data_IF_280369591406
#
_entry.id   IF_280369591406
#
_cell.length_a   1.000
_cell.length_b   1.000
_cell.length_c   1.000
_cell.angle_alpha   90.00
_cell.angle_beta   90.00
_cell.angle_gamma   90.00
#
_symmetry.space_group_name_H-M   'P 1'
#
loop_
_entity.id
_entity.type
_entity.pdbx_description
1 polymer ?
#
# COMPACT_ATOMS: atom_id res chain seq x y z
N UNK A 1 15.77 1.94 -1.24
CA UNK A 1 14.82 3.08 -1.53
C UNK A 1 14.05 4.29 -0.13
N UNK A 2 14.18 5.18 -0.69
CA UNK A 2 13.54 6.35 0.62
C UNK A 2 12.26 6.17 0.26
N UNK A 3 11.61 6.25 1.39
CA UNK A 3 9.63 6.60 1.92
C UNK A 3 9.23 7.49 1.44
N UNK A 4 8.46 7.44 0.32
CA UNK A 4 7.90 8.78 -0.36
C UNK A 4 7.00 9.01 0.46
N UNK A 5 6.61 10.38 0.85
CA UNK A 5 5.95 11.08 2.61
C UNK A 5 4.82 11.59 1.66
N UNK A 6 3.86 11.35 2.06
CA UNK A 6 2.20 12.43 1.39
C UNK A 6 2.36 13.63 2.55
N UNK A 7 2.36 14.77 1.68
CA UNK A 7 1.64 15.73 2.73
C UNK A 7 0.57 15.81 3.27
N UNK A 8 0.19 15.55 4.73
CA UNK A 8 -0.98 15.11 5.07
C UNK A 8 -1.76 16.83 5.73
N UNK A 9 -0.54 17.79 5.97
CA UNK A 9 -0.67 19.16 6.21
C UNK A 9 -1.64 19.78 5.83
N UNK A 10 -2.87 19.91 5.81
CA UNK A 10 -4.06 20.73 5.42
C UNK A 10 -5.51 19.25 5.58
N UNK A 11 -5.43 18.14 5.87
CA UNK A 11 -6.31 17.43 5.98
C UNK A 11 -7.03 17.22 6.67
N UNK A 12 -7.08 18.18 7.57
CA UNK A 12 -8.12 18.27 8.95
C UNK A 12 -8.46 17.36 9.59
N UNK A 13 -7.43 16.90 10.58
CA UNK A 13 -7.83 17.33 12.05
C UNK A 13 -6.57 17.24 12.54
N UNK A 14 -6.86 18.24 13.80
CA UNK A 14 -5.61 18.04 14.95
C UNK A 14 -5.89 16.75 16.13
N UNK A 15 -4.73 16.21 15.93
CA UNK A 15 -4.72 14.66 17.01
C UNK A 15 -3.95 15.92 18.15
N UNK A 16 -4.29 16.41 19.05
CA UNK A 16 -3.59 16.65 20.07
C UNK A 16 -3.03 15.56 21.06
N UNK A 17 -1.75 15.18 20.64
CA UNK A 17 -0.84 14.91 21.47
C UNK A 17 0.22 15.09 21.47
N UNK A 18 0.53 16.29 22.13
CA UNK A 18 1.87 16.89 22.16
C UNK A 18 2.69 16.42 23.31
N UNK A 19 3.73 15.71 23.21
CA UNK A 19 5.01 15.20 24.06
C UNK A 19 6.36 15.66 23.22
N UNK A 20 6.75 16.48 23.55
CA UNK A 20 8.17 17.60 23.47
C UNK A 20 9.74 16.78 22.66
N UNK A 21 9.67 16.51 21.73
CA UNK A 21 11.37 16.56 21.58
C UNK A 21 12.23 17.37 20.89
N UNK A 22 13.56 17.63 21.96
CA UNK A 22 14.42 18.79 21.42
C UNK A 22 14.88 18.71 20.57
N UNK A 23 15.03 20.10 19.68
CA UNK A 23 15.62 20.10 18.63
C UNK A 23 16.99 20.83 18.77
N UNK A 24 17.87 19.66 18.61
CA UNK A 24 19.40 20.04 18.64
C UNK A 24 20.21 18.67 18.14
N UNK A 25 20.10 18.43 16.93
CA UNK A 25 21.32 17.23 16.69
C UNK A 25 21.74 17.64 14.92
N UNK A 26 22.67 17.95 14.69
CA UNK A 26 23.13 18.28 13.61
C UNK A 26 23.06 17.28 12.03
N UNK A 27 22.67 18.14 11.10
CA UNK A 27 22.36 17.05 9.79
C UNK A 27 24.09 16.94 9.72
N UNK A 28 23.99 15.47 9.34
CA UNK A 28 25.11 14.47 8.90
C UNK A 28 24.37 13.94 7.45
N UNK A 29 24.87 14.71 5.96
CA UNK A 29 24.17 14.15 4.56
C UNK A 29 25.21 12.79 4.79
N UNK A 30 24.69 11.56 4.81
CA UNK A 30 25.19 10.33 4.10
C UNK A 30 23.86 9.26 4.04
N UNK A 31 23.31 9.68 2.86
CA UNK A 31 22.34 8.86 3.00
C UNK A 31 22.87 7.74 1.65
N UNK A 32 23.14 6.33 2.70
CA UNK A 32 23.64 5.16 1.97
C UNK A 32 21.85 4.53 1.88
N UNK A 33 21.89 4.67 0.03
CA UNK A 33 20.45 3.73 0.29
C UNK A 33 20.31 1.89 0.17
N UNK A 34 20.15 2.12 1.55
CA UNK A 34 19.29 0.17 1.17
C UNK A 34 18.07 -0.02 1.04
N UNK A 35 17.45 -0.80 -0.50
CA UNK A 35 16.58 -1.34 -0.60
C UNK A 35 16.12 -2.53 0.19
N UNK A 36 14.79 -2.30 0.44
CA UNK A 36 13.93 -3.49 1.31
C UNK A 36 13.87 -4.56 0.71
N UNK A 37 14.40 -4.61 -0.86
CA UNK A 37 13.92 -5.73 -1.57
C UNK A 37 15.09 -6.06 -3.09
N UNK A 38 16.33 -5.56 -2.89
CA UNK A 38 17.50 -5.82 -3.38
C UNK A 38 17.54 -7.24 -3.17
N UNK A 39 16.78 -7.80 -4.06
CA UNK A 39 17.39 -9.33 -3.70
C UNK A 39 16.23 -10.49 -4.40
N UNK A 40 14.63 -9.97 -4.85
CA UNK A 40 13.86 -10.86 -5.44
C UNK A 40 14.50 -11.19 -7.18
N UNK A 41 14.97 -11.95 -7.46
CA UNK A 41 14.77 -12.40 -9.40
C UNK A 41 13.46 -12.52 -9.83
N UNK A 42 12.84 -11.67 -9.80
CA UNK A 42 11.56 -11.65 -10.72
C UNK A 42 12.38 -12.01 -12.25
N UNK A 43 11.60 -13.14 -13.03
CA UNK A 43 11.86 -12.89 -14.58
C UNK A 43 11.24 -11.77 -15.05
N UNK A 44 11.04 -11.16 -14.74
CA UNK A 44 10.15 -9.76 -14.97
C UNK A 44 11.39 -8.60 -15.26
N UNK A 45 10.82 -7.43 -16.40
CA UNK A 45 12.26 -6.75 -16.39
C UNK A 45 11.53 -5.21 -16.51
N UNK A 46 11.98 -4.09 -16.24
CA UNK A 46 11.65 -3.02 -16.81
C UNK A 46 11.36 -3.09 -18.63
N UNK A 47 10.96 -2.44 -19.09
CA UNK A 47 10.46 -2.76 -20.76
C UNK A 47 11.10 -1.10 -20.81
N UNK A 48 11.09 -0.19 -20.11
CA UNK A 48 11.68 0.97 -20.58
C UNK A 48 11.38 2.03 -21.79
N UNK A 49 10.57 1.71 -22.48
CA UNK A 49 9.70 2.26 -23.44
C UNK A 49 9.00 3.44 -22.95
N UNK A 50 8.86 4.02 -21.48
CA UNK A 50 8.27 4.88 -21.52
C UNK A 50 9.23 5.88 -20.59
N UNK A 51 8.90 6.79 -19.76
CA UNK A 51 9.88 8.10 -19.33
C UNK A 51 9.57 7.17 -17.74
N UNK A 52 8.87 6.20 -17.21
CA UNK A 52 8.15 5.62 -16.05
C UNK A 52 9.15 6.12 -14.53
N UNK A 53 8.65 6.98 -13.87
CA UNK A 53 9.38 6.33 -12.42
C UNK A 53 8.13 6.56 -11.39
N UNK A 54 8.63 5.64 -10.40
CA UNK A 54 7.97 5.90 -8.92
C UNK A 54 7.73 6.88 -8.59
N UNK A 55 8.24 7.99 -8.69
CA UNK A 55 8.44 9.41 -8.29
C UNK A 55 7.55 10.19 -8.91
N UNK A 56 7.27 9.69 -10.43
CA UNK A 56 5.77 10.39 -10.81
C UNK A 56 4.69 10.05 -10.58
N UNK A 57 4.88 8.84 -10.19
CA UNK A 57 3.05 7.95 -9.78
C UNK A 57 2.62 8.64 -9.04
N UNK A 58 4.09 8.82 -7.81
CA UNK A 58 3.47 9.17 -6.24
C UNK A 58 3.49 10.96 -7.10
N UNK A 59 3.80 11.45 -7.60
CA UNK A 59 3.39 13.28 -7.88
C UNK A 59 1.95 13.42 -8.35
N UNK A 60 1.69 12.11 -9.29
CA UNK A 60 0.39 12.12 -9.57
C UNK A 60 -0.60 11.74 -8.42
N UNK A 61 -0.37 11.29 -7.53
CA UNK A 61 -1.77 10.25 -6.53
C UNK A 61 -1.17 11.55 -4.89
N UNK A 62 -0.28 11.92 -5.15
CA UNK A 62 0.00 12.82 -4.12
C UNK A 62 -1.25 14.34 -4.54
N UNK A 63 -1.29 14.68 -5.99
CA UNK A 63 -2.12 15.77 -6.59
C UNK A 63 -3.59 15.59 -6.78
N UNK A 64 -3.85 14.25 -6.40
CA UNK A 64 -5.35 13.50 -6.81
C UNK A 64 -5.62 13.28 -5.42
N UNK A 65 -5.04 13.04 -4.20
CA UNK A 65 -4.97 13.45 -3.00
C UNK A 65 -5.26 14.26 -2.59
N UNK A 66 -4.43 15.71 -2.87
CA UNK A 66 -4.63 16.65 -1.87
C UNK A 66 -5.92 17.39 -1.95
N UNK A 67 -6.49 17.81 -0.76
CA UNK A 67 -7.39 18.69 -0.48
C UNK A 67 -8.39 19.53 -1.06
N UNK A 68 -7.17 20.50 -1.57
CA UNK A 68 -8.14 21.62 -2.44
C UNK A 68 -7.87 21.43 -4.37
N UNK A 69 -7.40 20.22 -4.40
CA UNK A 69 -7.36 19.91 -5.66
C UNK A 69 -8.64 19.22 -6.69
N UNK A 70 -8.88 19.25 -7.97
CA UNK A 70 -9.97 19.17 -8.77
C UNK A 70 -9.50 17.92 -9.76
N UNK A 71 -8.40 17.14 -9.61
CA UNK A 71 -8.33 16.74 -10.24
C UNK A 71 -9.06 15.18 -10.31
N UNK A 72 -10.03 14.97 -11.14
CA UNK A 72 -10.88 13.97 -11.15
C UNK A 72 -10.03 12.19 -11.45
N UNK A 73 -10.72 11.36 -10.67
CA UNK A 73 -10.57 10.25 -10.66
C UNK A 73 -9.93 9.67 -12.01
N UNK A 74 -10.47 9.87 -13.16
CA UNK A 74 -10.38 9.22 -14.42
C UNK A 74 -9.38 9.95 -14.52
N UNK A 75 -8.76 11.36 -14.59
CA UNK A 75 -7.72 12.34 -15.56
C UNK A 75 -6.17 11.45 -14.21
N UNK A 76 -6.61 11.37 -13.14
CA UNK A 76 -5.09 10.46 -12.67
C UNK A 76 -4.98 8.99 -12.88
N UNK A 77 -6.53 8.47 -13.31
CA UNK A 77 -6.02 6.72 -13.85
C UNK A 77 -5.39 7.21 -15.16
N UNK A 78 -5.68 7.90 -16.25
CA UNK A 78 -5.28 7.97 -17.38
C UNK A 78 -3.41 8.57 -16.93
N UNK A 79 -3.31 9.38 -16.68
CA UNK A 79 -2.19 10.25 -16.14
C UNK A 79 -0.90 8.91 -15.77
N UNK A 80 -1.72 7.99 -14.81
CA UNK A 80 -0.84 6.73 -14.36
C UNK A 80 -0.57 5.94 -15.92
N UNK A 81 -1.74 5.30 -15.98
CA UNK A 81 -1.77 4.67 -17.73
C UNK A 81 -0.42 5.09 -18.43
N UNK A 82 -0.57 6.41 -19.08
CA UNK A 82 0.06 7.11 -19.83
C UNK A 82 1.89 6.80 -19.19
N UNK A 83 2.04 6.40 -18.20
CA UNK A 83 3.65 6.28 -17.19
C UNK A 83 3.53 4.87 -17.95
N UNK A 84 2.37 3.93 -18.07
CA UNK A 84 2.98 2.64 -17.93
C UNK A 84 3.56 2.02 -19.55
N UNK A 85 4.49 1.43 -19.76
CA UNK A 85 4.41 0.60 -21.42
C UNK A 85 3.14 -0.16 -22.18
N UNK A 86 3.06 -0.09 -23.10
CA UNK A 86 1.86 -0.55 -23.75
C UNK A 86 1.72 -2.34 -24.08
N UNK A 87 1.02 -3.05 -24.11
CA UNK A 87 1.10 -4.52 -24.17
C UNK A 87 1.74 -5.33 -23.09
N UNK A 88 2.66 -4.53 -22.11
CA UNK A 88 3.27 -5.14 -21.50
C UNK A 88 2.43 -5.34 -19.43
N UNK A 89 1.50 -6.40 -19.39
CA UNK A 89 0.76 -5.65 -18.17
C UNK A 89 1.33 -6.77 -17.28
N UNK A 90 2.74 -7.37 -17.65
CA UNK A 90 3.62 -8.01 -16.38
C UNK A 90 5.03 -7.41 -16.08
N UNK A 91 4.84 -6.22 -16.96
CA UNK A 91 6.49 -5.68 -16.46
C UNK A 91 6.53 -5.03 -15.05
N UNK A 92 8.17 -5.11 -14.65
CA UNK A 92 8.24 -4.07 -12.98
C UNK A 92 7.45 -3.03 -13.48
N UNK A 93 7.35 -1.89 -14.06
CA UNK A 93 6.79 -0.54 -13.77
C UNK A 93 4.97 -1.00 -13.76
N UNK A 94 4.59 -1.75 -13.92
CA UNK A 94 3.30 -2.50 -13.30
C UNK A 94 3.10 -2.81 -12.02
N UNK A 95 4.22 -3.27 -11.65
CA UNK A 95 4.54 -4.07 -10.27
C UNK A 95 4.58 -2.67 -9.12
N UNK A 96 5.88 -2.04 -9.57
CA UNK A 96 5.53 -0.37 -9.03
C UNK A 96 4.87 0.27 -8.91
N UNK A 97 3.97 0.36 -9.55
CA UNK A 97 2.46 0.97 -9.28
C UNK A 97 2.21 1.16 -7.88
N UNK A 98 1.78 -0.85 -8.25
CA UNK A 98 1.63 -1.22 -6.98
C UNK A 98 2.48 -0.98 -5.49
N UNK A 99 3.45 -1.09 -5.78
CA UNK A 99 4.41 -0.58 -4.55
C UNK A 99 4.11 0.60 -4.40
N UNK A 100 4.22 1.86 -4.69
CA UNK A 100 3.63 3.15 -4.84
C UNK A 100 2.62 3.58 -4.12
N UNK A 101 1.64 2.49 -4.39
CA UNK A 101 0.01 2.31 -3.80
C UNK A 101 0.16 2.04 -2.45
N UNK A 102 0.77 0.61 -2.30
CA UNK A 102 0.93 0.19 -0.96
C UNK A 102 1.73 1.49 0.07
N UNK A 103 2.74 1.93 -0.19
CA UNK A 103 3.64 2.73 0.27
C UNK A 103 2.81 4.25 1.05
N UNK A 104 1.52 4.41 0.02
CA UNK A 104 0.86 5.51 0.25
C UNK A 104 -0.41 5.07 1.04
N UNK A 105 -0.75 3.62 1.11
CA UNK A 105 -1.74 2.57 1.94
C UNK A 105 -1.21 2.91 3.46
N UNK A 106 -0.01 2.70 3.87
CA UNK A 106 0.42 2.89 5.00
C UNK A 106 0.47 3.80 5.69
N UNK A 107 0.72 5.25 4.99
CA UNK A 107 0.71 6.31 5.25
C UNK A 107 -0.64 6.97 5.85
N UNK A 108 -1.86 6.42 5.12
CA UNK A 108 -2.77 7.08 5.09
C UNK A 108 -4.02 6.54 6.44
N UNK A 109 -4.30 7.27 7.49
CA UNK A 109 -5.14 6.74 8.38
C UNK A 109 -6.03 5.42 8.07
N UNK A 110 -6.22 4.49 8.84
CA UNK A 110 -7.22 3.29 8.57
C UNK A 110 -8.55 4.22 8.19
N UNK A 111 -9.10 4.85 8.86
CA UNK A 111 -9.96 5.49 9.21
C UNK A 111 -10.47 6.73 7.83
N UNK A 112 -9.60 7.26 7.58
CA UNK A 112 -9.54 8.16 6.93
C UNK A 112 -10.10 7.94 4.99
N UNK A 113 -11.11 8.36 4.69
CA UNK A 113 -11.54 8.35 3.40
C UNK A 113 -10.81 8.15 2.18
N UNK A 114 -9.36 8.69 2.67
CA UNK A 114 -8.86 8.45 1.13
C UNK A 114 -8.05 7.21 0.91
N UNK A 115 -8.50 6.19 1.94
CA UNK A 115 -8.23 4.63 1.93
C UNK A 115 -8.87 3.97 0.99
N UNK A 116 -10.66 4.34 0.79
CA UNK A 116 -11.34 3.96 -0.14
C UNK A 116 -11.19 4.48 -1.14
N UNK A 117 -10.78 6.05 -1.17
CA UNK A 117 -10.54 6.85 -2.40
C UNK A 117 -9.13 5.84 -3.38
N UNK A 118 -8.12 5.46 -2.41
CA UNK A 118 -6.81 4.67 -3.35
C UNK A 118 -7.39 3.36 -3.83
N UNK A 119 -8.20 2.61 -3.09
CA UNK A 119 -8.87 1.53 -3.95
C UNK A 119 -9.58 1.46 -4.72
N UNK A 120 -10.64 2.54 -4.77
CA UNK A 120 -11.10 2.94 -6.28
C UNK A 120 -9.92 2.93 -7.59
N UNK A 121 -9.14 3.55 -6.69
CA UNK A 121 -8.19 4.40 -7.82
C UNK A 121 -7.64 3.41 -8.91
N UNK A 122 -7.18 2.19 -8.05
CA UNK A 122 -7.14 0.53 -8.06
C UNK A 122 -7.38 -0.15 -8.77
N UNK A 123 -9.00 0.25 -8.64
CA UNK A 123 -10.32 -0.46 -9.39
C UNK A 123 -9.80 0.27 -10.80
N UNK A 124 -10.05 1.25 -10.85
CA UNK A 124 -9.79 1.95 -12.52
C UNK A 124 -8.86 1.61 -13.16
N UNK A 125 -7.63 1.83 -12.72
CA UNK A 125 -6.74 1.59 -13.05
C UNK A 125 -6.29 -0.21 -13.61
N UNK A 126 -6.83 -1.37 -12.48
CA UNK A 126 -6.86 -2.59 -12.94
C UNK A 126 -7.99 -2.94 -14.62
N UNK A 127 -9.00 -1.90 -14.86
CA UNK A 127 -9.56 -2.18 -15.90
C UNK A 127 -8.79 -2.03 -16.72
N UNK A 128 -7.70 -1.62 -16.72
CA UNK A 128 -6.80 -1.13 -18.25
C UNK A 128 -6.34 -2.60 -19.11
N UNK A 129 -6.15 -2.66 -20.08
CA UNK A 129 -5.31 -3.89 -20.59
C UNK A 129 -4.18 -3.35 -20.00
N UNK A 130 -3.42 -2.55 -19.79
CA UNK A 130 -2.31 -2.45 -19.40
C UNK A 130 -1.64 -3.16 -17.99
N UNK A 131 -3.16 -3.73 -17.29
CA UNK A 131 -3.33 -3.84 -15.92
C UNK A 131 -3.52 -5.75 -16.49
N UNK A 132 -4.23 -5.97 -17.49
CA UNK A 132 -4.89 -7.40 -17.34
C UNK A 132 -3.86 -8.06 -18.78
N UNK A 133 -3.36 -9.68 -18.25
CA UNK A 133 -3.18 -10.60 -19.13
C UNK A 133 -3.80 -11.54 -19.48
N UNK A 134 -3.78 -11.45 -20.85
CA UNK A 134 -4.77 -12.62 -21.25
C UNK A 134 -3.67 -14.14 -20.92
N UNK A 135 -4.41 -15.02 -20.14
CA UNK A 135 -3.57 -16.75 -20.22
C UNK A 135 -3.92 -17.04 -20.76
N UNK A 136 -4.05 -17.63 -22.28
CA UNK A 136 -4.38 -18.52 -23.30
C UNK A 136 -5.44 -17.67 -24.71
N UNK A 137 -4.54 -18.27 -25.92
CA UNK A 137 -5.48 -17.89 -27.03
C UNK A 137 -7.33 -18.68 -26.79
N UNK A 138 -7.06 -19.81 -26.30
CA UNK A 138 -8.18 -20.86 -26.57
C UNK A 138 -9.12 -20.55 -25.19
N UNK A 139 -8.70 -19.60 -24.36
CA UNK A 139 -9.67 -19.81 -22.68
C UNK A 139 -9.35 -18.70 -22.86
N UNK A 140 -10.81 -17.30 -22.51
CA UNK A 140 -10.65 -16.53 -22.35
C UNK A 140 -10.27 -15.87 -20.79
N UNK A 141 -9.52 -16.58 -20.09
CA UNK A 141 -9.17 -16.31 -18.66
C UNK A 141 -8.27 -15.11 -18.74
N UNK A 142 -8.64 -13.88 -18.51
CA UNK A 142 -8.05 -12.79 -17.72
C UNK A 142 -7.64 -12.70 -16.54
N UNK A 143 -6.45 -12.52 -16.41
CA UNK A 143 -5.96 -11.93 -14.88
C UNK A 143 -5.66 -10.73 -14.88
N UNK A 144 -6.82 -10.21 -14.56
CA UNK A 144 -6.93 -8.49 -14.14
C UNK A 144 -6.29 -8.25 -12.88
N UNK A 145 -5.24 -7.05 -12.74
CA UNK A 145 -4.16 -6.78 -11.62
C UNK A 145 -3.43 -8.08 -11.49
N UNK A 146 -2.85 -8.65 -11.94
CA UNK A 146 -1.77 -10.06 -11.94
C UNK A 146 -0.25 -9.41 -11.11
N UNK A 147 0.28 -8.31 -11.62
CA UNK A 147 1.57 -7.99 -11.55
C UNK A 147 1.10 -7.41 -9.50
N UNK A 148 0.02 -6.55 -9.63
CA UNK A 148 -0.79 -5.66 -8.17
C UNK A 148 -0.77 -6.94 -7.62
N UNK A 149 -1.50 -8.03 -7.54
CA UNK A 149 -1.45 -9.14 -6.74
C UNK A 149 0.30 -9.65 -5.91
N UNK A 150 0.78 -9.48 -7.09
CA UNK A 150 2.38 -10.28 -6.49
C UNK A 150 2.74 -8.81 -5.81
N UNK A 151 2.62 -7.65 -6.11
CA UNK A 151 3.21 -6.83 -5.37
C UNK A 151 2.22 -6.72 -3.94
N UNK A 152 0.79 -6.73 -3.85
CA UNK A 152 0.66 -7.16 -2.50
C UNK A 152 1.06 -8.29 -1.48
N UNK A 153 1.35 -9.45 -2.15
CA UNK A 153 2.03 -10.50 -1.83
C UNK A 153 3.10 -10.04 -0.82
N UNK A 154 4.52 -9.94 -2.20
CA UNK A 154 5.35 -9.45 -1.57
C UNK A 154 5.55 -8.25 -0.56
N UNK A 155 4.47 -7.26 -0.16
CA UNK A 155 4.72 -5.98 0.55
C UNK A 155 4.05 -6.65 1.95
N UNK A 156 3.69 -7.72 1.94
CA UNK A 156 2.81 -8.39 3.12
C UNK A 156 3.21 -8.67 4.05
N UNK A 157 4.31 -8.10 5.08
CA UNK A 157 5.58 -8.08 5.72
C UNK A 157 5.12 -8.37 7.65
N UNK A 158 3.39 -7.83 7.74
CA UNK A 158 3.12 -8.26 8.83
C UNK A 158 3.37 -6.88 9.60
N UNK A 159 3.10 -6.51 10.63
CA UNK A 159 3.40 -5.54 12.01
C UNK A 159 4.34 -5.09 12.31
N UNK A 160 5.45 -4.29 11.73
CA UNK A 160 6.49 -3.54 12.16
C UNK A 160 6.76 -3.17 13.85
N UNK A 161 7.55 -3.17 14.36
CA UNK A 161 7.91 -2.50 15.31
C UNK A 161 8.06 -0.97 15.94
N UNK A 162 8.66 -0.27 14.44
CA UNK A 162 9.22 1.22 14.76
C UNK A 162 7.73 1.74 14.42
N UNK A 163 6.79 1.28 13.48
CA UNK A 163 5.44 2.13 13.02
C UNK A 163 4.17 1.43 13.24
N UNK A 164 3.70 0.87 14.25
CA UNK A 164 2.71 0.17 15.04
C UNK A 164 1.60 0.58 14.50
N UNK A 165 1.73 1.75 13.41
CA UNK A 165 0.12 2.32 13.12
C UNK A 165 -0.50 1.81 11.34
N UNK A 166 1.15 1.63 10.52
CA UNK A 166 0.91 0.80 9.68
C UNK A 166 0.59 0.20 9.25
N UNK A 167 0.67 -0.82 9.73
CA UNK A 167 -0.08 -2.62 9.70
C UNK A 167 -1.74 -1.70 9.79
N UNK A 168 -2.68 -1.68 10.43
CA UNK A 168 -3.65 -1.14 10.81
C UNK A 168 -4.36 -0.40 9.55
N UNK A 169 -3.25 0.27 8.94
CA UNK A 169 -3.41 1.36 8.12
C UNK A 169 -3.61 0.32 6.59
N UNK A 170 -2.69 -0.42 6.31
CA UNK A 170 -2.20 -1.04 5.13
C UNK A 170 -3.89 -2.63 5.01
N UNK A 171 -3.97 -2.69 6.26
CA UNK A 171 -5.11 -3.62 6.74
C UNK A 171 -6.30 -3.05 6.16
N UNK A 172 -6.63 -1.90 6.34
CA UNK A 172 -7.53 -1.58 5.76
C UNK A 172 -7.95 -0.74 4.55
N UNK A 173 -6.65 -0.66 3.63
CA UNK A 173 -6.74 -0.84 2.32
C UNK A 173 -6.74 -2.10 1.84
N UNK A 174 -6.46 -3.28 2.06
CA UNK A 174 -6.92 -4.44 1.90
C UNK A 174 -8.38 -4.94 2.05
N UNK A 175 -9.26 -4.19 2.94
CA UNK A 175 -10.39 -4.29 3.25
C UNK A 175 -11.21 -3.77 2.50
N UNK A 176 -10.69 -2.67 1.99
CA UNK A 176 -11.38 -1.66 0.97
C UNK A 176 -11.06 -2.12 -0.51
N UNK A 177 -9.80 -2.92 -1.08
CA UNK A 177 -9.69 -3.63 -1.99
C UNK A 177 -10.29 -5.06 -2.07
N UNK A 178 -10.17 -5.82 -0.92
CA UNK A 178 -11.47 -6.43 -1.46
C UNK A 178 -13.20 -6.43 -1.89
N UNK A 179 -13.21 -5.04 -1.04
CA UNK A 179 -14.54 -4.66 -1.37
C UNK A 179 -14.79 -4.06 -2.88
N UNK A 180 -13.68 -3.60 -3.32
CA UNK A 180 -13.60 -3.34 -4.83
C UNK A 180 -13.78 -4.61 -5.98
N UNK A 181 -14.50 -4.99 -7.01
CA UNK A 181 -14.23 -5.72 -7.76
C UNK A 181 -13.30 -5.80 -8.72
N UNK A 182 -12.13 -5.73 -7.71
CA UNK A 182 -10.65 -5.96 -8.05
C UNK A 182 -10.27 -7.27 -8.72
N UNK A 183 -10.46 -7.95 -7.35
CA UNK A 183 -10.51 -9.52 -7.14
C UNK A 183 -11.81 -10.43 -7.41
N UNK A 184 -11.94 -11.14 -7.73
CA UNK A 184 -12.33 -12.12 -7.37
C UNK A 184 -11.80 -13.34 -5.84
N UNK A 185 -10.84 -12.65 -5.38
CA UNK A 185 -10.12 -12.93 -4.68
C UNK A 185 -10.65 -13.08 -3.16
N UNK A 186 -11.30 -13.99 -2.77
CA UNK A 186 -11.56 -14.05 -1.01
C UNK A 186 -10.19 -13.57 -0.15
N UNK A 187 -10.10 -12.59 0.71
CA UNK A 187 -9.39 -11.93 1.59
C UNK A 187 -8.96 -12.97 3.09
N UNK A 188 -9.21 -14.19 2.22
CA UNK A 188 -8.40 -15.50 3.66
C UNK A 188 -7.23 -14.85 4.30
N UNK A 189 -6.30 -14.51 3.59
CA UNK A 189 -4.94 -13.78 4.36
C UNK A 189 -5.26 -13.12 5.12
N UNK A 190 -6.19 -11.93 4.71
CA UNK A 190 -6.14 -11.07 5.92
C UNK A 190 -7.12 -11.52 6.89
N UNK A 191 -8.21 -12.09 6.60
CA UNK A 191 -9.03 -12.42 7.61
C UNK A 191 -8.56 -13.61 8.55
N UNK A 192 -7.55 -14.36 7.93
CA UNK A 192 -6.28 -15.35 8.97
C UNK A 192 -5.23 -14.43 9.83
N UNK A 193 -5.02 -13.18 9.30
CA UNK A 193 -4.70 -12.83 10.13
C UNK A 193 -4.62 -11.71 11.00
N UNK A 194 -6.07 -11.41 10.89
CA UNK A 194 -7.02 -10.61 11.92
C UNK A 194 -7.37 -11.60 12.90
N UNK A 195 -7.66 -12.75 12.79
CA UNK A 195 -7.71 -13.74 13.24
C UNK A 195 -6.64 -14.22 14.39
N UNK A 196 -5.20 -14.56 13.68
CA UNK A 196 -4.00 -15.13 14.20
C UNK A 196 -4.33 -13.14 15.35
N UNK A 197 -4.19 -12.40 14.90
CA UNK A 197 -3.98 -10.92 15.98
C UNK A 197 -5.05 -11.17 17.49
N UNK A 198 -6.68 -11.96 17.29
CA UNK A 198 -7.43 -11.76 18.58
C UNK A 198 -6.92 -12.94 18.96
N UNK A 199 -6.72 -14.41 18.43
CA UNK A 199 -6.86 -15.77 18.51
C UNK A 199 -5.54 -16.24 19.24
N UNK A 200 -4.23 -15.68 18.56
CA UNK A 200 -3.58 -16.05 19.48
C UNK A 200 -3.05 -15.42 20.90
N UNK A 201 -2.75 -16.16 21.57
CA UNK A 201 -2.33 -15.09 23.67
C UNK A 201 -1.23 -14.67 23.16
N UNK A 202 -0.65 -13.43 23.69
CA UNK A 202 0.15 -12.86 23.87
C UNK A 202 1.44 -14.05 23.98
N UNK A 203 2.22 -14.17 23.16
CA UNK A 203 3.26 -15.14 23.52
C UNK A 203 4.04 -14.87 25.33
N UNK A 204 4.19 -15.55 26.14
CA UNK A 204 4.69 -15.63 27.19
C UNK A 204 5.76 -14.99 27.11
N UNK A 205 6.63 -14.03 27.19
CA UNK A 205 7.94 -13.20 27.74
C UNK A 205 8.59 -14.36 27.66
N UNK A 206 9.41 -15.14 26.95
CA UNK A 206 10.69 -15.51 27.07
C UNK A 206 11.28 -15.31 25.70
N UNK A 207 11.15 -14.80 25.51
CA UNK A 207 12.49 -14.00 23.96
C UNK A 207 11.37 -12.69 23.81
N UNK A 208 12.41 -11.45 23.54
CA UNK A 208 11.68 -10.06 23.60
C UNK A 208 11.21 -9.66 21.53
N UNK A 209 10.20 -9.73 21.35
CA UNK A 209 9.47 -9.72 20.50
C UNK A 209 7.87 -9.28 20.02
N UNK A 210 6.88 -9.62 21.56
CA UNK A 210 5.76 -9.68 21.36
C UNK A 210 5.33 -8.03 21.29
N UNK A 211 4.68 -7.96 20.10
CA UNK A 211 3.94 -6.52 19.88
C UNK A 211 3.10 -5.51 21.37
N UNK A 212 4.13 -4.53 21.57
CA UNK A 212 3.17 -3.78 22.53
C UNK A 212 1.92 -3.37 22.42
N UNK A 213 1.64 -2.95 20.65
CA UNK A 213 0.67 -2.53 20.62
C UNK A 213 -0.95 -3.02 20.94
N UNK A 214 -0.53 -3.83 21.13
CA UNK A 214 -1.96 -4.97 21.19
C UNK A 214 -2.22 -5.32 22.83
N UNK A 215 -1.47 -4.74 23.57
CA UNK A 215 -1.71 -5.01 25.07
C UNK A 215 -2.47 -4.24 26.27
N UNK A 216 -3.15 -3.43 25.21
CA UNK A 216 -3.94 -2.52 25.63
C UNK A 216 -5.78 -2.51 24.83
N UNK A 217 -5.56 -3.66 23.97
CA UNK A 217 -6.99 -3.88 23.35
C UNK A 217 -7.78 -5.01 24.43
N UNK A 218 -7.47 -4.92 25.36
CA UNK A 218 -8.36 -5.80 26.61
C UNK A 218 -10.48 -5.37 26.07
N UNK A 219 -10.51 -6.07 25.20
CA UNK A 219 -12.27 -6.20 24.93
C UNK A 219 -12.97 -6.19 26.60
N UNK A 220 -13.46 -5.38 26.86
CA UNK A 220 -14.09 -5.48 28.41
C UNK A 220 -14.87 -6.35 27.89
N UNK A 221 -14.79 -7.30 28.76
CA UNK A 221 -15.56 -8.19 29.08
C UNK A 221 -17.13 -7.47 30.35
N UNK A 222 -16.93 -6.73 30.06
CA UNK A 222 -18.07 -6.32 31.16
C UNK A 222 -19.25 -7.40 30.82
N UNK A 223 -19.18 -8.38 32.33
CA UNK A 223 -20.21 -8.80 32.55
C UNK A 223 -22.07 -8.74 31.84
N UNK A 224 -22.14 -9.41 30.91
CA UNK A 224 -23.71 -9.85 30.97
C UNK A 224 -24.12 -11.27 32.14
#
# INVERSE_FOLDING_TARGET
MSKLELNLEGWGEKNQLTESIDTNAPVSSESKSISRFDGHESGYSYVGTTDYSQEKVFQILNDYFHPDTKTPLDSAVHSILALLPEKEPLSTEVWDVGVVVLQLAEQIPYHHPSQIKLARLMEELTRSPKFTTELSETDVWYMRGQRFKESLRDWYNGPGEDAPQEWPNLNAFFAHEASTHILPHQPDFALWTLRDAFEKPAEPLHWSGSFKGMQNQQIAYSRL
#
